data_IF_682289114189
#
_entry.id   IF_682289114189
#
_cell.length_a   1.000
_cell.length_b   1.000
_cell.length_c   1.000
_cell.angle_alpha   90.00
_cell.angle_beta   90.00
_cell.angle_gamma   90.00
#
_symmetry.space_group_name_H-M   'P 1'
#
loop_
_entity.id
_entity.type
_entity.pdbx_description
1 polymer ?
#
# COMPACT_ATOMS: atom_id res chain seq x y z
N UNK A 1 -50.47 -13.56 -10.35
CA UNK A 1 -49.44 -12.60 -10.96
C UNK A 1 -48.07 -11.96 -9.80
N UNK A 2 -47.61 -12.58 -9.75
CA UNK A 2 -46.71 -11.83 -8.69
C UNK A 2 -45.53 -11.31 -9.39
N UNK A 3 -45.16 -9.96 -9.48
CA UNK A 3 -44.07 -8.95 -9.87
C UNK A 3 -43.01 -9.34 -9.02
N UNK A 4 -41.73 -10.00 -9.93
CA UNK A 4 -40.17 -10.00 -9.44
C UNK A 4 -39.72 -8.38 -9.17
N UNK A 5 -39.56 -8.02 -7.78
CA UNK A 5 -38.76 -6.24 -8.02
C UNK A 5 -37.62 -6.70 -8.31
N UNK A 6 -36.99 -6.63 -9.67
CA UNK A 6 -35.64 -6.63 -9.89
C UNK A 6 -34.70 -5.38 -8.66
N UNK A 7 -33.42 -6.16 -7.89
CA UNK A 7 -32.70 -5.21 -7.20
C UNK A 7 -31.86 -4.82 -8.12
N UNK A 8 -31.70 -3.65 -8.44
CA UNK A 8 -30.37 -2.71 -9.10
C UNK A 8 -29.39 -2.88 -7.92
N UNK A 9 -28.53 -3.60 -8.05
CA UNK A 9 -27.65 -3.72 -7.32
C UNK A 9 -26.45 -2.44 -8.75
N UNK A 10 -25.67 -1.43 -7.72
CA UNK A 10 -25.13 -0.98 -8.46
C UNK A 10 -23.70 -1.33 -8.92
N UNK A 11 -23.65 -0.74 -10.54
CA UNK A 11 -22.74 -1.08 -11.41
C UNK A 11 -21.60 -0.94 -10.99
N UNK A 12 -21.20 -2.21 -10.22
CA UNK A 12 -18.96 -2.59 -10.85
C UNK A 12 -18.66 -2.31 -11.30
N UNK A 13 -17.81 -1.20 -11.72
CA UNK A 13 -17.22 -0.61 -12.62
C UNK A 13 -16.47 -2.12 -13.10
N UNK A 14 -16.80 -2.46 -14.54
CA UNK A 14 -16.09 -3.35 -14.89
C UNK A 14 -15.28 -3.16 -15.89
N UNK A 15 -13.83 -3.03 -15.72
CA UNK A 15 -12.57 -2.60 -16.60
C UNK A 15 -12.33 -3.65 -17.03
N UNK A 16 -12.30 -4.44 -18.46
CA UNK A 16 -11.99 -5.31 -19.07
C UNK A 16 -10.44 -5.40 -19.02
N UNK A 17 -9.28 -5.81 -19.32
CA UNK A 17 -8.40 -5.34 -19.99
C UNK A 17 -8.00 -6.60 -20.25
N UNK A 18 -8.44 -8.24 -20.17
CA UNK A 18 -7.83 -9.28 -20.72
C UNK A 18 -9.50 -9.95 -20.75
N UNK A 19 -9.33 -11.23 -21.56
CA UNK A 19 -10.24 -12.12 -21.58
C UNK A 19 -10.44 -13.25 -20.21
N UNK A 20 -10.78 -12.25 -19.10
CA UNK A 20 -11.40 -12.97 -18.03
C UNK A 20 -11.77 -11.38 -16.99
N UNK A 21 -13.00 -11.22 -16.60
CA UNK A 21 -13.53 -10.87 -16.04
C UNK A 21 -12.39 -10.44 -14.33
N UNK A 22 -11.70 -8.81 -13.92
CA UNK A 22 -10.61 -9.63 -13.21
C UNK A 22 -12.00 -8.91 -12.48
N UNK A 23 -12.34 -9.57 -11.00
CA UNK A 23 -13.03 -8.96 -10.10
C UNK A 23 -12.49 -8.25 -9.09
N UNK A 24 -12.52 -6.89 -9.36
CA UNK A 24 -12.01 -5.63 -8.51
C UNK A 24 -12.68 -6.13 -7.06
N UNK A 25 -12.26 -6.91 -6.17
CA UNK A 25 -13.29 -7.00 -4.88
C UNK A 25 -12.99 -5.80 -3.81
N UNK A 26 -13.73 -4.98 -3.39
CA UNK A 26 -14.09 -3.54 -2.85
C UNK A 26 -12.25 -3.97 -1.89
N UNK A 27 -12.51 -5.23 -1.16
CA UNK A 27 -11.36 -5.60 -0.11
C UNK A 27 -9.94 -5.06 -0.63
N UNK A 28 -9.69 -5.47 -1.37
CA UNK A 28 -8.28 -5.08 -2.78
C UNK A 28 -8.09 -3.61 -2.33
N UNK A 29 -9.00 -3.24 -2.94
CA UNK A 29 -9.11 -1.18 -2.86
C UNK A 29 -9.27 -0.98 -1.55
N UNK A 30 -9.78 -1.52 -0.27
CA UNK A 30 -9.53 -0.87 0.98
C UNK A 30 -8.32 -1.24 1.67
N UNK A 31 -7.52 -2.24 1.42
CA UNK A 31 -6.27 -3.08 1.67
C UNK A 31 -5.02 -1.72 0.84
N UNK A 32 -5.05 -1.74 -0.21
CA UNK A 32 -4.44 -0.77 -1.00
C UNK A 32 -3.84 0.10 -0.63
N UNK A 33 -5.62 0.92 -0.18
CA UNK A 33 -5.64 2.63 0.78
C UNK A 33 -4.80 2.59 1.72
N UNK A 34 -5.11 1.51 2.91
CA UNK A 34 -4.38 1.71 4.05
C UNK A 34 -2.37 1.31 3.78
N UNK A 35 -2.57 0.50 2.86
CA UNK A 35 -0.74 0.47 1.96
C UNK A 35 -0.45 1.89 1.95
N UNK A 36 -1.30 2.09 0.95
CA UNK A 36 -0.90 3.81 0.26
C UNK A 36 -0.20 4.57 1.24
N UNK A 37 -1.46 4.97 2.46
CA UNK A 37 -1.42 6.11 3.51
C UNK A 37 0.14 5.47 4.66
N UNK A 38 0.26 3.95 4.62
CA UNK A 38 1.33 3.58 5.42
C UNK A 38 2.54 3.96 4.50
N UNK A 39 2.97 3.86 3.12
CA UNK A 39 3.70 4.18 2.42
C UNK A 39 4.01 5.78 2.43
N UNK A 40 2.91 6.58 2.42
CA UNK A 40 3.27 8.18 2.39
C UNK A 40 3.71 8.17 3.72
N UNK A 41 3.31 8.26 4.94
CA UNK A 41 4.02 8.22 6.35
C UNK A 41 5.24 7.46 6.43
N UNK A 42 6.04 6.78 5.79
CA UNK A 42 6.98 6.29 5.89
C UNK A 42 7.86 6.91 5.32
N UNK A 43 7.21 7.82 3.69
CA UNK A 43 7.74 8.91 3.06
C UNK A 43 8.35 10.22 3.66
N UNK A 44 7.48 10.45 4.40
CA UNK A 44 7.74 11.77 5.23
C UNK A 44 7.96 11.88 6.65
N UNK A 45 8.12 10.38 7.12
CA UNK A 45 8.83 10.10 8.50
C UNK A 45 10.58 10.41 8.16
N UNK A 46 10.85 9.55 7.34
CA UNK A 46 11.78 9.54 6.60
C UNK A 46 12.53 10.50 5.92
N UNK A 47 11.63 11.45 5.22
CA UNK A 47 12.51 12.80 5.12
C UNK A 47 12.55 14.11 5.91
N UNK A 48 11.56 13.53 7.02
CA UNK A 48 11.78 14.47 8.51
C UNK A 48 12.65 14.40 8.81
N UNK A 49 12.93 13.11 9.13
CA UNK A 49 14.78 12.33 9.81
C UNK A 49 15.74 12.74 9.43
N UNK A 50 15.81 12.70 7.59
CA UNK A 50 17.13 12.83 7.31
C UNK A 50 16.92 14.60 6.95
N UNK A 51 16.14 15.38 6.94
CA UNK A 51 15.80 16.81 7.77
C UNK A 51 16.72 17.43 8.29
N UNK A 52 16.31 16.52 9.43
CA UNK A 52 17.04 16.77 10.89
C UNK A 52 18.64 16.31 11.08
N UNK A 53 19.15 15.78 10.31
CA UNK A 53 20.57 15.20 10.22
C UNK A 53 20.17 14.03 10.67
N UNK A 54 19.55 13.14 10.75
CA UNK A 54 19.64 12.11 10.27
C UNK A 54 19.75 11.11 9.85
N UNK A 55 19.75 9.50 9.64
CA UNK A 55 20.62 8.98 8.54
C UNK A 55 19.59 7.41 8.19
N UNK A 56 19.81 7.53 6.80
CA UNK A 56 19.16 5.93 5.62
C UNK A 56 20.14 4.60 6.83
N UNK A 57 19.40 3.61 7.76
CA UNK A 57 19.94 2.92 7.86
C UNK A 57 20.00 2.07 6.94
N UNK A 58 18.97 1.83 5.78
CA UNK A 58 19.47 0.39 4.59
C UNK A 58 19.71 1.22 3.72
N UNK A 59 21.38 0.58 3.37
CA UNK A 59 22.43 1.19 2.37
C UNK A 59 21.95 0.88 0.95
N UNK A 60 20.61 0.29 0.73
CA UNK A 60 19.94 0.47 -0.90
C UNK A 60 19.55 2.01 -0.73
N UNK A 61 18.73 1.89 0.29
CA UNK A 61 17.60 2.92 0.44
C UNK A 61 18.96 4.60 0.24
N UNK A 62 19.63 4.43 0.94
CA UNK A 62 20.48 5.37 1.38
C UNK A 62 20.77 7.08 0.03
N UNK A 63 20.78 5.98 -1.03
CA UNK A 63 21.04 7.06 -2.02
C UNK A 63 19.73 7.33 -3.15
N UNK A 64 18.49 6.62 -2.37
CA UNK A 64 17.24 6.88 -3.30
C UNK A 64 16.42 8.13 -2.18
N UNK A 65 16.54 7.91 -0.76
CA UNK A 65 15.72 8.58 -0.20
C UNK A 65 16.10 10.19 -0.13
N UNK A 66 17.45 10.58 -0.26
CA UNK A 66 17.63 11.62 -0.50
C UNK A 66 17.08 12.68 -1.54
N UNK A 67 16.48 12.06 -2.17
CA UNK A 67 15.58 12.79 -3.33
C UNK A 67 13.94 12.04 -3.27
N UNK A 68 13.16 13.44 -2.64
CA UNK A 68 11.83 12.78 -1.93
C UNK A 68 10.52 12.05 -3.73
N UNK A 69 11.19 12.40 -4.70
CA UNK A 69 10.31 12.26 -6.16
C UNK A 69 10.60 10.42 -6.43
N UNK A 70 12.03 10.19 -5.90
CA UNK A 70 12.86 8.99 -6.47
C UNK A 70 12.52 7.78 -5.25
N UNK A 71 12.00 8.75 -3.82
CA UNK A 71 11.93 7.61 -2.93
C UNK A 71 9.75 7.53 -3.26
N UNK A 72 9.11 8.42 -3.11
CA UNK A 72 8.22 8.81 -3.75
C UNK A 72 7.79 7.06 -5.10
N UNK A 73 8.63 7.50 -5.65
CA UNK A 73 8.41 6.66 -7.32
C UNK A 73 9.16 4.83 -6.76
N UNK A 74 9.56 4.74 -5.76
CA UNK A 74 9.90 3.25 -5.37
C UNK A 74 8.65 2.84 -4.62
N UNK A 75 8.27 3.39 -3.66
CA UNK A 75 6.79 3.53 -3.14
C UNK A 75 5.72 3.24 -4.16
N UNK A 76 5.57 3.67 -5.28
CA UNK A 76 4.52 3.73 -5.76
C UNK A 76 4.64 1.91 -6.75
N UNK A 77 6.33 2.29 -7.25
CA UNK A 77 6.49 1.15 -7.79
C UNK A 77 6.07 -0.28 -7.24
N UNK A 78 6.92 -0.05 -5.46
CA UNK A 78 6.12 -1.19 -5.02
C UNK A 78 5.09 -1.31 -4.65
N UNK A 79 3.99 -0.13 -4.20
CA UNK A 79 2.51 -0.34 -4.06
C UNK A 79 1.97 -0.97 -5.43
N UNK A 80 1.94 -0.82 -6.71
CA UNK A 80 1.56 -1.09 -7.66
C UNK A 80 1.97 -2.79 -8.04
N UNK A 81 2.88 -3.46 -7.97
CA UNK A 81 3.49 -4.77 -7.43
C UNK A 81 2.54 -5.45 -6.71
N UNK A 82 2.75 -4.78 -5.48
CA UNK A 82 1.36 -5.59 -4.58
C UNK A 82 0.23 -5.32 -5.03
N UNK A 83 -0.72 -4.69 -5.48
CA UNK A 83 -1.88 -4.48 -5.96
C UNK A 83 -2.03 -5.58 -7.15
N UNK A 84 -0.57 -5.50 -8.02
CA UNK A 84 -1.16 -7.02 -9.32
C UNK A 84 -1.01 -8.22 -8.61
N UNK A 85 -0.09 -8.29 -7.53
CA UNK A 85 0.50 -9.72 -6.64
C UNK A 85 -1.07 -10.36 -6.22
N UNK A 86 -1.34 -9.31 -5.61
CA UNK A 86 -2.31 -9.75 -5.06
C UNK A 86 -3.95 -9.98 -5.66
N UNK A 87 -4.36 -9.24 -7.01
CA UNK A 87 -4.91 -9.92 -7.60
C UNK A 87 -4.99 -10.83 -8.59
N UNK A 88 -3.56 -11.29 -8.71
CA UNK A 88 -2.91 -12.60 -9.27
C UNK A 88 -3.32 -13.68 -8.17
N UNK A 89 -3.01 -13.25 -7.01
CA UNK A 89 -3.48 -14.38 -5.75
C UNK A 89 -4.91 -14.94 -5.89
N UNK A 90 -5.56 -13.65 -5.56
CA UNK A 90 -6.94 -13.90 -5.69
C UNK A 90 -7.49 -14.65 -6.67
N UNK A 91 -7.38 -14.11 -8.00
CA UNK A 91 -7.69 -14.81 -8.93
C UNK A 91 -7.20 -17.06 -8.69
N UNK A 92 -5.88 -17.33 -8.79
CA UNK A 92 -5.75 -18.45 -8.49
C UNK A 92 -5.84 -19.15 -6.69
N UNK A 93 -6.30 -18.54 -5.77
CA UNK A 93 -6.69 -18.85 -4.77
C UNK A 93 -7.36 -17.59 -4.12
N UNK A 94 -8.94 -17.61 -3.74
CA UNK A 94 -10.07 -17.20 -3.37
C UNK A 94 -9.58 -17.03 -1.49
N UNK A 95 -9.82 -15.34 -1.59
CA UNK A 95 -9.27 -15.19 -0.41
C UNK A 95 -8.00 -14.82 0.08
N UNK A 96 -6.99 -15.71 -0.58
CA UNK A 96 -5.50 -15.37 0.05
C UNK A 96 -5.22 -13.33 0.14
N UNK A 97 -6.03 -12.70 -0.55
CA UNK A 97 -5.52 -11.56 -0.32
C UNK A 97 -5.66 -11.09 0.61
N UNK A 98 -6.42 -11.58 1.89
CA UNK A 98 -6.58 -10.99 3.24
C UNK A 98 -5.28 -11.09 4.05
N UNK A 99 -4.79 -12.53 3.89
CA UNK A 99 -3.35 -12.94 4.65
C UNK A 99 -2.47 -12.35 3.74
N UNK A 100 -1.89 -11.93 2.22
CA UNK A 100 -0.90 -11.43 2.21
C UNK A 100 -1.45 -9.90 2.37
N UNK A 101 -2.52 -9.06 2.26
CA UNK A 101 -2.00 -7.99 2.29
C UNK A 101 -1.88 -7.56 4.19
N UNK A 102 -2.19 -8.39 5.16
CA UNK A 102 -2.29 -8.46 6.64
C UNK A 102 -0.73 -8.53 7.01
N UNK A 103 -0.08 -9.47 6.53
CA UNK A 103 1.12 -9.42 6.62
C UNK A 103 1.93 -8.32 5.87
N UNK A 104 1.80 -7.61 5.06
CA UNK A 104 2.65 -6.69 4.50
C UNK A 104 2.36 -5.23 5.25
N UNK A 105 0.90 -5.40 5.73
CA UNK A 105 0.30 -4.35 6.46
C UNK A 105 1.41 -4.01 8.11
N UNK A 106 1.36 -5.34 8.39
CA UNK A 106 2.23 -5.61 9.97
C UNK A 106 3.66 -4.87 9.74
N UNK A 107 4.24 -5.57 8.36
CA UNK A 107 5.61 -5.17 8.64
C UNK A 107 5.31 -3.85 8.52
N UNK A 108 4.79 -3.12 7.56
CA UNK A 108 5.08 -1.36 7.31
C UNK A 108 4.80 -0.35 9.08
N UNK A 109 3.49 -1.12 9.34
CA UNK A 109 3.85 -1.07 10.61
C UNK A 109 4.90 -0.69 11.56
N UNK A 110 5.47 -1.94 11.37
CA UNK A 110 6.39 -2.09 12.33
C UNK A 110 7.77 -1.30 11.76
N UNK A 111 7.96 -1.06 10.33
CA UNK A 111 9.04 0.30 9.81
C UNK A 111 8.38 1.35 10.41
N UNK A 112 7.37 1.84 10.36
CA UNK A 112 6.83 2.96 10.56
C UNK A 112 7.24 3.46 12.16
N UNK A 113 7.00 2.56 13.05
CA UNK A 113 7.13 2.39 14.32
C UNK A 113 8.75 2.61 14.56
N UNK A 114 9.65 2.18 14.19
CA UNK A 114 10.69 2.53 13.70
C UNK A 114 11.39 3.73 13.60
N UNK A 115 10.47 4.46 12.30
CA UNK A 115 11.16 5.87 11.74
C UNK A 115 10.82 6.85 12.97
N UNK A 116 9.48 6.33 13.55
CA UNK A 116 8.93 7.47 14.94
C UNK A 116 9.77 7.07 15.98
N UNK A 117 10.12 6.33 16.48
CA UNK A 117 11.25 6.13 17.91
C UNK A 117 12.69 6.68 16.84
N UNK A 118 13.07 6.82 15.92
CA UNK A 118 13.94 7.43 15.36
C UNK A 118 14.34 8.91 15.34
N UNK A 119 12.70 9.19 15.49
CA UNK A 119 12.55 10.62 15.06
C UNK A 119 12.16 11.89 16.38
N UNK A 120 11.72 11.43 17.34
CA UNK A 120 11.05 11.49 18.39
C UNK A 120 12.67 12.04 19.20
N UNK A 121 13.64 12.31 19.24
CA UNK A 121 14.96 12.50 19.46
C UNK A 121 15.16 14.08 18.85
N UNK A 122 14.95 13.84 17.92
CA UNK A 122 15.01 15.17 16.68
C UNK A 122 14.01 15.95 16.84
N UNK A 123 13.21 15.93 17.45
CA UNK A 123 11.87 16.89 17.58
C UNK A 123 11.78 17.16 18.88
N UNK A 124 11.75 16.77 19.80
CA UNK A 124 12.03 16.58 21.44
C UNK A 124 13.11 17.90 22.11
N UNK A 125 14.15 17.76 21.26
CA UNK A 125 15.40 18.72 21.56
C UNK A 125 15.44 19.94 20.79
#
# INVERSE_FOLDING_TARGET
>A
MAAQVQQAGTPAANFTLLPGTVHFDRRIADFALILAALFTLDIITTHVILWLGGIELNPYMAGIVTAPLAHAGVKMATLLLIVTVSIIAETNVKGSTIGFYAVIIILYLLILVNNTIALVPHIAG
#
